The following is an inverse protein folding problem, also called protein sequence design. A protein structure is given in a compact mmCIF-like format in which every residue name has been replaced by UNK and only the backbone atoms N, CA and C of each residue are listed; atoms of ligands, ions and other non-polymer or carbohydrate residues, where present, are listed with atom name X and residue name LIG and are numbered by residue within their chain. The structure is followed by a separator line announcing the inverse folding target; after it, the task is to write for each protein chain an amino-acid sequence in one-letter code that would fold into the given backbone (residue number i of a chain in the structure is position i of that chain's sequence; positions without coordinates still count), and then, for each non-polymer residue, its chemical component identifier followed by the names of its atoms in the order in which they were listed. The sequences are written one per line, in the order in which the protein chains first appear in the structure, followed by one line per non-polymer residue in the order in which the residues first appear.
data_IF_514078271903
#
_entry.id   IF_514078271903
#
_cell.length_a   1.000
_cell.length_b   1.000
_cell.length_c   1.000
_cell.angle_alpha   90.00
_cell.angle_beta   90.00
_cell.angle_gamma   90.00
#
_symmetry.space_group_name_H-M   'P 1'
#
loop_
_entity.id
_entity.type
_entity.pdbx_description
1 polymer ?
#
# COMPACT_ATOMS: atom_id res chain seq x y z
N UNK A 1 -29.87 -13.31 11.47
CA UNK A 1 -29.91 -12.68 10.44
C UNK A 1 -30.65 -13.46 9.05
N UNK A 2 -31.23 -12.96 8.36
CA UNK A 2 -31.79 -13.70 6.88
C UNK A 2 -31.05 -13.87 5.84
N UNK A 3 -30.94 -14.39 4.81
CA UNK A 3 -30.34 -14.74 3.97
C UNK A 3 -30.53 -13.10 3.29
N UNK A 4 -31.71 -12.53 2.86
CA UNK A 4 -32.04 -11.03 2.71
C UNK A 4 -31.24 -9.89 3.29
N UNK A 5 -31.31 -10.05 4.86
CA UNK A 5 -30.50 -9.28 5.42
C UNK A 5 -29.22 -9.24 5.05
N UNK A 6 -28.29 -10.22 4.53
CA UNK A 6 -26.94 -9.94 4.23
C UNK A 6 -26.72 -9.80 3.15
N UNK A 7 -27.77 -9.73 2.14
CA UNK A 7 -28.03 -9.44 0.73
C UNK A 7 -27.91 -7.50 0.74
N UNK A 8 -28.57 -7.15 1.50
CA UNK A 8 -29.13 -5.32 2.02
C UNK A 8 -28.05 -5.04 2.45
N UNK A 9 -27.15 -5.85 3.42
CA UNK A 9 -25.97 -5.13 3.95
C UNK A 9 -24.80 -5.33 2.71
N UNK A 10 -24.61 -6.23 2.19
CA UNK A 10 -23.54 -6.30 1.49
C UNK A 10 -23.90 -4.98 -0.19
N UNK A 11 -25.10 -4.55 -0.02
CA UNK A 11 -25.56 -3.95 -1.15
C UNK A 11 -25.07 -2.29 -0.53
N UNK A 12 -25.28 -2.08 0.32
CA UNK A 12 -25.07 -1.08 1.22
C UNK A 12 -23.28 -1.21 1.69
N UNK A 13 -22.91 -1.99 1.88
CA UNK A 13 -21.19 -1.87 1.89
C UNK A 13 -20.27 -1.50 0.67
N UNK A 14 -21.36 -2.19 -0.30
CA UNK A 14 -21.02 -1.80 -1.71
C UNK A 14 -21.13 -0.29 -2.45
N UNK A 15 -21.94 0.59 -2.03
CA UNK A 15 -22.64 1.29 -2.20
C UNK A 15 -21.98 2.57 -1.26
N UNK A 16 -21.59 2.47 -0.48
CA UNK A 16 -21.24 3.30 0.70
C UNK A 16 -19.43 4.00 0.42
N UNK A 17 -18.36 3.43 -0.66
CA UNK A 17 -17.41 4.49 -1.11
C UNK A 17 -17.94 5.21 -2.11
N UNK A 18 -18.94 4.65 -3.11
CA UNK A 18 -19.37 5.61 -4.04
C UNK A 18 -19.84 6.82 -3.27
N UNK A 19 -20.63 6.42 -2.73
CA UNK A 19 -21.37 7.72 -1.71
C UNK A 19 -20.40 8.76 -0.98
N UNK A 20 -19.43 8.46 -0.55
CA UNK A 20 -18.86 8.76 -0.07
C UNK A 20 -17.88 9.86 -0.73
N UNK A 21 -17.14 8.93 -2.05
CA UNK A 21 -16.19 9.90 -3.40
C UNK A 21 -17.20 10.83 -3.79
N UNK A 22 -18.44 10.88 -4.11
CA UNK A 22 -19.62 11.58 -4.72
C UNK A 22 -19.71 12.52 -3.67
N UNK A 23 -20.01 12.47 -2.49
CA UNK A 23 -20.22 13.49 -1.73
C UNK A 23 -18.39 14.26 -1.55
N UNK A 24 -17.29 13.66 -1.48
CA UNK A 24 -15.99 14.45 -1.58
C UNK A 24 -15.86 15.41 -2.97
N UNK A 25 -16.26 14.81 -3.78
CA UNK A 25 -15.84 15.45 -5.02
C UNK A 25 -16.94 16.87 -4.76
N UNK A 26 -18.25 16.61 -4.89
CA UNK A 26 -19.35 17.92 -4.55
C UNK A 26 -19.01 18.98 -3.83
N UNK A 27 -18.50 18.56 -2.74
CA UNK A 27 -17.77 19.45 -1.95
C UNK A 27 -16.65 19.91 -2.61
N UNK A 28 -15.57 19.78 -2.79
CA UNK A 28 -14.48 20.27 -3.82
C UNK A 28 -15.71 21.56 -4.69
N UNK A 29 -16.26 20.64 -5.49
CA UNK A 29 -17.12 21.93 -6.56
C UNK A 29 -17.57 22.73 -5.93
N UNK A 30 -18.07 22.27 -4.77
CA UNK A 30 -18.70 23.83 -4.14
C UNK A 30 -17.65 24.96 -3.95
N UNK A 31 -16.13 24.12 -2.81
CA UNK A 31 -15.41 25.09 -2.66
C UNK A 31 -14.24 25.89 -3.57
N UNK A 32 -14.45 25.15 -5.12
CA UNK A 32 -13.89 26.21 -6.16
C UNK A 32 -15.13 26.67 -6.65
N UNK A 33 -16.60 26.83 -6.94
CA UNK A 33 -17.28 27.30 -7.27
C UNK A 33 -17.30 28.81 -6.33
N UNK A 34 -17.44 28.36 -5.13
CA UNK A 34 -17.02 29.77 -4.14
C UNK A 34 -16.05 30.69 -4.44
N UNK A 35 -14.48 30.43 -4.26
CA UNK A 35 -13.28 30.78 -5.06
C UNK A 35 -13.67 31.67 -6.12
N UNK A 36 -14.39 31.03 -7.23
CA UNK A 36 -14.74 31.78 -8.72
C UNK A 36 -15.54 32.50 -9.12
N UNK A 37 -16.85 32.77 -7.59
CA UNK A 37 -17.56 34.25 -7.06
C UNK A 37 -17.31 34.79 -6.18
N UNK A 38 -15.93 35.40 -6.54
CA UNK A 38 -15.36 36.57 -5.68
C UNK A 38 -15.71 37.43 -6.76
N UNK A 39 -15.30 39.20 -6.23
CA UNK A 39 -16.17 40.19 -6.94
C UNK A 39 -15.18 40.49 -7.93
N UNK A 40 -14.91 39.97 -9.17
CA UNK A 40 -14.27 40.70 -10.28
C UNK A 40 -14.97 42.45 -10.17
N UNK A 41 -13.59 43.33 -9.76
CA UNK A 41 -14.13 44.40 -9.99
C UNK A 41 -14.14 44.81 -11.99
N UNK A 42 -15.64 45.86 -12.14
CA UNK A 42 -15.74 45.82 -13.25
C UNK A 42 -14.76 46.91 -13.62
N UNK A 43 -14.50 47.37 -14.79
CA UNK A 43 -15.15 47.38 -16.61
C UNK A 43 -13.99 47.06 -17.06
N UNK A 44 -14.01 47.32 -18.66
CA UNK A 44 -14.83 47.96 -19.57
C UNK A 44 -14.94 47.36 -21.13
N UNK A 45 -16.07 47.48 -21.51
CA UNK A 45 -16.18 46.89 -23.17
C UNK A 45 -15.17 48.04 -23.59
N UNK A 46 -14.96 47.23 -24.74
CA UNK A 46 -14.95 47.75 -26.58
C UNK A 46 -14.73 46.88 -27.66
N UNK A 47 -15.16 46.81 -28.28
CA UNK A 47 -15.09 46.37 -30.00
C UNK A 47 -14.40 47.52 -30.93
N UNK A 48 -12.61 47.22 -30.87
CA UNK A 48 -12.28 47.80 -32.48
C UNK A 48 -11.35 47.05 -33.13
N UNK A 49 -11.44 46.86 -34.18
CA UNK A 49 -10.46 46.62 -35.13
C UNK A 49 -8.95 47.27 -34.99
N UNK A 50 -8.13 47.02 -35.16
CA UNK A 50 -6.61 47.81 -35.39
C UNK A 50 -5.31 47.34 -35.50
N UNK A 51 -4.22 46.71 -36.59
CA UNK A 51 -2.99 46.56 -37.19
C UNK A 51 -2.49 47.48 -36.49
N UNK A 52 -0.90 47.31 -35.37
CA UNK A 52 0.24 47.99 -35.98
C UNK A 52 0.81 47.51 -35.17
N UNK A 53 2.47 47.79 -35.62
CA UNK A 53 3.76 47.61 -35.38
C UNK A 53 4.42 48.19 -33.77
N UNK A 54 5.24 47.20 -33.04
CA UNK A 54 6.74 47.78 -32.83
C UNK A 54 6.76 48.49 -31.50
N UNK A 55 7.25 47.91 -30.60
CA UNK A 55 8.54 48.16 -29.30
C UNK A 55 8.22 48.13 -27.96
N UNK A 56 8.79 47.88 -27.45
CA UNK A 56 9.47 48.12 -25.77
C UNK A 56 8.95 47.57 -24.68
N UNK A 57 9.29 46.68 -24.05
CA UNK A 57 9.66 46.80 -22.59
C UNK A 57 9.18 45.24 -21.46
N UNK A 58 9.46 44.42 -21.67
CA UNK A 58 9.53 43.35 -20.80
C UNK A 58 9.61 43.65 -18.89
N UNK A 59 8.16 44.07 -19.09
CA UNK A 59 7.86 44.25 -17.68
C UNK A 59 7.25 42.75 -17.08
N UNK A 60 8.02 41.70 -16.46
CA UNK A 60 7.73 40.86 -15.57
C UNK A 60 6.55 41.38 -14.95
N UNK A 61 6.11 40.66 -14.59
CA UNK A 61 4.12 40.90 -13.53
C UNK A 61 5.24 39.60 -12.68
N UNK A 62 5.40 40.69 -11.17
CA UNK A 62 5.82 40.05 -10.29
C UNK A 62 4.85 39.35 -10.03
N UNK A 63 4.93 38.21 -9.86
CA UNK A 63 4.05 37.24 -8.71
C UNK A 63 4.78 37.38 -7.56
N UNK A 64 3.83 37.81 -6.59
CA UNK A 64 4.96 37.83 -4.81
C UNK A 64 4.86 36.58 -4.80
N UNK A 65 6.12 35.88 -4.80
CA UNK A 65 6.98 34.47 -4.04
C UNK A 65 6.32 34.72 -2.36
N UNK A 66 5.16 34.25 -1.98
CA UNK A 66 5.37 34.39 -0.59
C UNK A 66 6.57 33.45 0.30
N UNK A 67 7.26 34.34 0.50
CA UNK A 67 8.92 33.82 0.87
C UNK A 67 8.25 33.04 2.04
N UNK A 68 9.01 32.32 2.77
CA UNK A 68 8.44 31.87 3.98
C UNK A 68 9.34 32.72 4.65
N UNK A 69 8.22 33.43 5.66
CA UNK A 69 8.91 34.85 6.86
C UNK A 69 10.50 34.58 7.32
N UNK A 70 10.98 34.95 7.13
CA UNK A 70 12.83 34.73 7.85
C UNK A 70 12.47 33.96 9.06
N UNK A 71 11.69 34.51 10.06
CA UNK A 71 11.47 33.92 11.13
C UNK A 71 11.29 32.45 11.75
N UNK A 72 10.53 31.29 10.27
CA UNK A 72 10.49 30.46 10.47
C UNK A 72 11.54 29.58 9.54
N UNK A 73 12.44 30.29 8.92
CA UNK A 73 13.38 29.37 8.41
C UNK A 73 14.43 29.38 9.66
N UNK A 74 14.53 30.89 10.60
CA UNK A 74 15.38 30.61 11.48
C UNK A 74 15.06 29.83 12.53
N UNK A 75 13.71 29.55 12.75
CA UNK A 75 13.35 28.32 13.87
C UNK A 75 13.53 27.48 13.45
N UNK A 76 13.31 26.71 11.93
CA UNK A 76 14.01 25.34 11.48
C UNK A 76 15.59 25.35 11.75
N UNK A 77 16.57 26.71 11.69
CA UNK A 77 17.39 26.21 11.43
C UNK A 77 17.86 25.69 13.34
N UNK A 78 17.41 26.56 14.29
CA UNK A 78 17.28 26.30 15.54
C UNK A 78 17.13 25.33 15.76
N UNK A 79 15.87 24.83 15.64
CA UNK A 79 15.30 23.63 15.86
C UNK A 79 16.28 22.48 15.27
N UNK A 80 16.89 22.43 13.88
CA UNK A 80 17.50 21.25 13.57
C UNK A 80 18.85 21.16 13.87
N UNK A 81 19.35 22.46 14.42
CA UNK A 81 20.80 23.00 14.98
C UNK A 81 20.33 21.89 16.83
N UNK A 82 19.57 22.19 17.28
CA UNK A 82 19.44 21.46 18.60
C UNK A 82 19.26 19.89 18.96
N UNK A 83 18.58 19.55 17.57
CA UNK A 83 17.70 18.01 17.72
C UNK A 83 18.38 17.34 17.02
N UNK A 84 19.34 18.18 16.02
CA UNK A 84 19.97 17.07 15.07
C UNK A 84 20.82 16.03 15.11
N UNK A 85 21.43 15.79 16.53
CA UNK A 85 22.08 14.72 16.77
C UNK A 85 21.25 13.83 17.38
N UNK A 86 20.16 13.90 18.05
CA UNK A 86 18.82 12.82 18.54
C UNK A 86 18.13 12.65 17.22
N UNK A 87 17.88 13.59 16.38
CA UNK A 87 17.29 12.81 15.19
C UNK A 87 18.36 11.85 14.64
N UNK A 88 19.41 12.46 14.40
CA UNK A 88 20.33 11.54 14.02
C UNK A 88 20.45 9.88 14.85
N UNK A 89 20.82 10.21 15.29
CA UNK A 89 20.84 9.09 16.37
C UNK A 89 19.48 7.65 16.25
N UNK A 90 18.33 8.57 16.40
CA UNK A 90 16.89 8.03 16.48
C UNK A 90 16.65 7.08 14.64
N UNK A 91 17.24 8.16 13.64
CA UNK A 91 17.48 7.83 12.08
C UNK A 91 18.45 6.36 12.28
N UNK A 92 19.18 6.29 12.92
CA UNK A 92 20.10 5.21 13.19
C UNK A 92 19.54 4.04 13.38
N UNK A 93 18.91 4.32 14.56
CA UNK A 93 18.30 3.33 15.24
C UNK A 93 17.13 2.50 14.75
N UNK A 94 16.48 3.56 14.07
CA UNK A 94 15.34 3.04 13.20
C UNK A 94 15.80 2.64 11.39
N UNK A 95 16.61 3.01 11.18
CA UNK A 95 17.43 2.97 10.00
C UNK A 95 18.08 1.70 10.31
N UNK A 96 18.56 0.39 10.91
CA UNK A 96 19.08 -0.58 11.20
C UNK A 96 17.73 -1.62 10.88
N UNK A 97 17.58 -1.43 9.56
CA UNK A 97 17.13 -1.90 8.19
C UNK A 97 18.13 -3.13 8.46
N UNK A 98 17.34 -4.46 9.28
CA UNK A 98 17.75 -5.97 9.52
C UNK A 98 18.37 -6.08 7.95
N UNK A 99 20.06 -6.68 8.09
CA UNK A 99 20.69 -6.82 6.72
C UNK A 99 19.58 -7.67 6.00
N UNK A 100 19.43 -7.01 4.48
CA UNK A 100 19.08 -8.04 3.36
C UNK A 100 20.23 -9.16 3.35
N UNK A 101 20.48 -10.40 4.39
CA UNK A 101 20.50 -11.49 4.27
C UNK A 101 20.21 -12.52 4.60
N UNK A 102 20.98 -14.00 5.01
CA UNK A 102 19.81 -15.26 5.13
C UNK A 102 19.54 -14.94 6.57
N UNK A 103 18.36 -15.69 6.63
CA UNK A 103 17.27 -15.54 7.94
C UNK A 103 18.39 -15.76 8.60
N UNK A 104 17.96 -14.43 10.46
CA UNK A 104 18.37 -15.13 11.52
C UNK A 104 18.71 -16.68 11.72
N UNK A 105 19.75 -17.45 12.01
CA UNK A 105 19.83 -19.00 12.65
C UNK A 105 18.69 -19.63 13.41
N UNK A 106 17.56 -18.95 14.39
CA UNK A 106 16.94 -19.28 15.32
C UNK A 106 15.81 -19.65 14.16
N UNK A 107 15.35 -18.63 13.82
CA UNK A 107 14.69 -17.98 13.05
C UNK A 107 14.50 -19.31 11.98
N UNK A 108 15.44 -19.49 11.31
CA UNK A 108 15.49 -20.66 10.63
C UNK A 108 15.07 -22.04 10.96
N UNK A 109 15.29 -22.52 12.45
CA UNK A 109 15.14 -23.75 13.07
C UNK A 109 13.80 -23.85 13.46
N UNK A 110 13.16 -22.85 14.25
CA UNK A 110 11.86 -22.86 13.96
C UNK A 110 10.86 -23.18 12.89
N UNK A 111 11.26 -22.63 11.88
CA UNK A 111 10.82 -22.50 10.68
C UNK A 111 10.88 -24.35 9.87
N UNK A 112 12.30 -24.91 10.14
CA UNK A 112 12.46 -25.66 9.99
C UNK A 112 12.17 -27.24 10.93
N UNK A 113 11.69 -26.79 11.95
CA UNK A 113 10.66 -27.50 12.43
C UNK A 113 9.45 -27.99 12.35
N UNK A 114 8.89 -26.67 11.89
CA UNK A 114 7.30 -27.03 11.73
C UNK A 114 7.49 -27.64 10.09
N UNK A 115 8.74 -27.58 9.44
CA UNK A 115 8.71 -27.96 7.92
C UNK A 115 8.51 -29.72 8.31
N UNK A 116 9.81 -30.10 8.97
CA UNK A 116 9.56 -31.37 9.29
C UNK A 116 8.46 -31.94 9.23
N UNK A 117 7.69 -31.48 10.83
CA UNK A 117 6.27 -32.19 10.62
C UNK A 117 5.22 -32.21 10.31
N UNK A 118 5.46 -31.05 9.32
CA UNK A 118 4.22 -31.13 8.07
C UNK A 118 5.22 -31.27 6.47
N UNK A 119 6.02 -32.32 6.70
CA UNK A 119 6.62 -32.91 5.29
C UNK A 119 6.02 -33.37 4.33
N UNK A 120 4.83 -34.07 4.51
CA UNK A 120 4.11 -34.44 4.25
C UNK A 120 3.27 -33.92 3.20
N UNK A 121 2.97 -32.47 3.52
CA UNK A 121 2.11 -31.48 3.07
C UNK A 121 2.65 -30.17 3.85
N UNK A 122 3.58 -29.50 3.23
CA UNK A 122 4.17 -28.48 3.85
C UNK A 122 3.54 -26.93 3.30
N UNK A 123 2.37 -26.78 3.32
CA UNK A 123 1.69 -26.11 3.31
C UNK A 123 0.82 -25.15 4.04
N UNK A 124 1.39 -24.49 5.12
CA UNK A 124 1.22 -23.51 6.43
C UNK A 124 -0.40 -22.90 5.57
N UNK A 125 -1.10 -23.29 6.72
CA UNK A 125 -2.41 -22.24 7.10
C UNK A 125 -2.43 -20.84 7.25
N UNK A 126 -2.92 -19.95 7.09
CA UNK A 126 -3.10 -18.15 7.57
C UNK A 126 -2.61 -17.77 9.08
N UNK A 127 -3.39 -19.13 9.76
CA UNK A 127 -2.80 -19.48 11.55
C UNK A 127 -1.04 -19.56 11.59
N UNK A 128 -1.02 -20.83 10.83
CA UNK A 128 0.42 -21.19 10.95
C UNK A 128 1.64 -19.82 10.72
N UNK A 129 1.24 -19.66 9.48
CA UNK A 129 1.91 -17.85 9.16
C UNK A 129 2.12 -17.36 10.07
N UNK A 130 0.89 -16.47 10.68
CA UNK A 130 0.86 -15.84 12.15
C UNK A 130 2.22 -16.25 13.01
N UNK A 131 1.38 -17.56 13.66
CA UNK A 131 2.07 -18.30 14.64
C UNK A 131 3.68 -18.16 14.28
N UNK A 132 4.19 -18.49 13.25
CA UNK A 132 5.66 -18.46 13.02
C UNK A 132 5.95 -16.82 12.56
N UNK A 133 5.30 -16.11 12.15
CA UNK A 133 6.17 -14.78 11.92
C UNK A 133 6.11 -14.32 13.35
N UNK A 134 5.53 -14.44 14.35
CA UNK A 134 5.21 -13.73 15.89
C UNK A 134 6.72 -14.63 16.77
N UNK A 135 6.89 -15.91 16.13
CA UNK A 135 7.83 -16.51 17.05
C UNK A 135 9.29 -16.57 16.54
N UNK A 136 9.30 -16.10 15.16
CA UNK A 136 10.74 -15.62 14.28
C UNK A 136 10.93 -14.32 14.24
N UNK A 137 10.05 -13.80 14.75
CA UNK A 137 9.71 -11.65 13.90
C UNK A 137 10.51 -11.92 12.92
N UNK A 138 10.07 -12.72 11.89
CA UNK A 138 10.15 -12.25 10.42
C UNK A 138 8.26 -12.00 9.98
N UNK A 139 8.47 -11.08 8.83
CA UNK A 139 6.97 -10.47 8.39
C UNK A 139 6.63 -11.79 7.28
N UNK A 140 5.46 -12.16 7.59
CA UNK A 140 4.44 -13.12 6.92
C UNK A 140 4.93 -13.09 5.23
N UNK A 141 5.40 -12.58 4.82
CA UNK A 141 6.35 -12.49 3.09
C UNK A 141 7.35 -13.29 3.28
N UNK A 142 8.14 -12.90 4.38
CA UNK A 142 9.43 -13.71 4.80
C UNK A 142 8.86 -15.07 4.72
N UNK A 143 8.35 -15.72 5.53
CA UNK A 143 7.49 -16.81 5.96
C UNK A 143 7.20 -17.29 4.73
N UNK A 144 6.15 -17.11 3.96
CA UNK A 144 5.79 -17.37 2.94
C UNK A 144 7.16 -17.12 1.77
N UNK A 145 7.80 -16.74 1.51
CA UNK A 145 9.07 -16.80 0.71
C UNK A 145 10.01 -18.18 0.98
N UNK A 146 10.05 -18.19 2.25
CA UNK A 146 10.97 -19.67 2.86
C UNK A 146 9.97 -20.94 2.54
N UNK A 147 8.81 -20.72 2.69
CA UNK A 147 8.26 -22.50 2.14
C UNK A 147 8.28 -22.57 0.80
N UNK A 148 7.59 -21.31 0.12
CA UNK A 148 7.99 -21.39 -1.43
C UNK A 148 9.09 -21.61 -2.04
N UNK A 149 10.31 -21.51 -1.43
CA UNK A 149 11.73 -21.77 -1.47
C UNK A 149 12.09 -23.17 -0.84
N UNK A 150 11.54 -23.57 -0.11
CA UNK A 150 11.88 -24.35 0.49
C UNK A 150 11.64 -25.91 0.07
N UNK A 151 10.13 -25.58 -0.07
CA UNK A 151 9.37 -26.32 -1.42
C UNK A 151 10.36 -26.58 -2.64
N UNK A 152 10.28 -25.80 -3.18
CA UNK A 152 11.04 -25.96 -4.83
C UNK A 152 12.36 -26.80 -4.62
N UNK A 153 12.98 -26.73 -3.68
CA UNK A 153 14.26 -27.19 -3.26
C UNK A 153 14.66 -28.67 -2.31
N UNK A 154 13.48 -28.42 -1.57
CA UNK A 154 13.59 -30.16 -0.89
C UNK A 154 12.32 -31.12 -0.67
N UNK A 155 11.51 -30.13 -1.58
CA UNK A 155 9.93 -31.53 -1.12
C UNK A 155 9.85 -31.87 -2.68
N UNK A 156 9.53 -33.61 -2.89
CA UNK A 156 9.90 -34.51 -3.73
C UNK A 156 8.57 -35.16 -3.07
N UNK A 157 7.60 -34.74 -3.64
CA UNK A 157 6.44 -35.92 -3.14
C UNK A 157 7.05 -37.32 -3.66
N UNK A 158 6.62 -37.84 -2.37
CA UNK A 158 6.95 -39.67 -3.41
C UNK A 158 6.22 -40.18 -3.86
N UNK A 159 6.50 -41.30 -4.81
CA UNK A 159 5.35 -42.13 -5.34
C UNK A 159 4.30 -41.85 -5.51
N UNK A 160 3.93 -42.67 -3.99
CA UNK A 160 2.47 -42.81 -3.53
C UNK A 160 1.56 -41.62 -3.61
N UNK A 161 2.07 -40.56 -3.47
CA UNK A 161 1.13 -39.06 -3.85
C UNK A 161 0.93 -38.69 -4.75
N UNK A 162 1.99 -39.60 -5.92
CA UNK A 162 1.80 -38.79 -7.85
C UNK A 162 0.47 -39.56 -8.23
N UNK A 163 0.38 -41.19 -7.45
CA UNK A 163 -0.96 -42.06 -7.60
C UNK A 163 -1.82 -41.86 -6.99
N UNK A 164 -2.48 -41.37 -5.97
CA UNK A 164 -3.81 -40.92 -4.97
C UNK A 164 -4.05 -39.37 -5.81
N UNK A 165 -3.79 -38.86 -7.04
CA UNK A 165 -4.47 -38.04 -7.91
C UNK A 165 -5.02 -38.45 -9.22
N UNK A 166 -4.41 -39.92 -9.26
CA UNK A 166 -5.11 -40.49 -10.47
C UNK A 166 -6.15 -41.35 -10.53
N UNK A 167 -5.82 -41.91 -8.93
CA UNK A 167 -7.13 -43.17 -8.88
C UNK A 167 -8.73 -42.32 -8.57
N UNK A 168 -8.56 -41.15 -8.64
CA UNK A 168 -9.90 -40.57 -8.19
C UNK A 168 -10.14 -40.31 -9.78
N UNK A 169 -9.48 -40.62 -10.99
CA UNK A 169 -10.62 -40.56 -12.21
C UNK A 169 -10.41 -41.82 -12.68
N UNK A 170 -10.57 -42.99 -12.01
CA UNK A 170 -10.28 -44.14 -12.69
C UNK A 170 -11.38 -45.27 -11.40
N UNK A 171 -12.40 -45.05 -11.43
CA UNK A 171 -13.38 -45.54 -11.10
C UNK A 171 -13.82 -46.49 -11.81
N UNK A 172 -14.36 -47.54 -11.58
CA UNK A 172 -14.48 -48.29 -12.95
C UNK A 172 -16.32 -48.80 -12.89
N UNK A 173 -17.31 -48.07 -13.29
CA UNK A 173 -18.59 -47.87 -13.31
C UNK A 173 -18.59 -49.32 -13.92
N UNK A 174 -18.77 -50.41 -12.48
CA UNK A 174 -19.41 -51.45 -12.57
C UNK A 174 -20.68 -51.13 -12.06
N UNK A 175 -21.34 -51.32 -12.96
CA UNK A 175 -23.50 -51.02 -12.80
C UNK A 175 -23.92 -52.96 -13.18
N UNK A 176 -23.85 -53.50 -12.09
CA UNK A 176 -23.97 -54.84 -12.45
C UNK A 176 -25.83 -55.09 -13.36
N UNK A 177 -25.79 -55.78 -13.72
CA UNK A 177 -26.71 -56.78 -14.50
C UNK A 177 -28.45 -55.64 -14.27
#
# INVERSE_FOLDING_TARGET
ETYCDILVKYKSDLARPFDEATSFLNNIELQLSNLCKGPSRSCVSDEAAGSSEDDFSGGELEIPEFQPRNEDRDLKDKLLRKYSGYISSLKHEFSKKKKKGKLPKEARQTLLEWWNLHYKWPYPTEADKIALAESTGLDQKQINNWFINQRKRHWKPSENMQFAVMDSLSAPFFIDD
#
